data_IF_305625569614
#
_entry.id   IF_305625569614
#
_cell.length_a   1.000
_cell.length_b   1.000
_cell.length_c   1.000
_cell.angle_alpha   90.00
_cell.angle_beta   90.00
_cell.angle_gamma   90.00
#
_symmetry.space_group_name_H-M   'P 1'
#
loop_
_entity.id
_entity.type
_entity.pdbx_description
1 polymer ?
#
# COMPACT_ATOMS: atom_id res chain seq x y z
N UNK A 1 -7.04 13.08 17.67
CA UNK A 1 -8.58 13.39 17.36
C UNK A 1 -8.15 13.56 15.31
N UNK A 2 -8.16 12.38 14.74
CA UNK A 2 -7.75 12.41 13.17
C UNK A 2 -9.23 12.61 12.57
N UNK A 3 -9.38 14.21 12.01
CA UNK A 3 -10.23 14.05 11.36
C UNK A 3 -10.42 13.75 9.51
N UNK A 4 -11.20 13.20 9.00
CA UNK A 4 -11.85 12.58 7.79
C UNK A 4 -11.04 11.96 6.52
N UNK A 5 -10.80 10.76 6.94
CA UNK A 5 -10.95 9.81 5.27
C UNK A 5 -12.28 10.48 5.13
N UNK A 6 -11.86 10.25 3.46
CA UNK A 6 -13.32 11.26 2.65
C UNK A 6 -14.17 9.87 2.79
N UNK A 7 -15.15 9.64 2.90
CA UNK A 7 -16.37 8.73 2.86
C UNK A 7 -16.81 8.28 1.84
N UNK A 8 -15.66 8.61 0.54
CA UNK A 8 -15.70 7.70 -0.74
C UNK A 8 -14.55 8.28 -1.50
N UNK A 9 -13.67 7.33 -1.97
CA UNK A 9 -12.57 7.51 -2.49
C UNK A 9 -12.53 6.16 -3.61
N UNK A 10 -11.61 7.46 -4.69
CA UNK A 10 -11.76 6.44 -5.52
C UNK A 10 -10.68 4.60 -5.32
N UNK A 11 -9.51 5.04 -4.83
CA UNK A 11 -9.07 3.96 -4.83
C UNK A 11 -8.95 3.17 -3.17
N UNK A 12 -8.69 2.05 -3.22
CA UNK A 12 -8.99 1.07 -1.29
C UNK A 12 -7.75 1.50 -0.93
N UNK A 13 -7.89 1.44 0.34
CA UNK A 13 -6.60 1.23 1.30
C UNK A 13 -5.40 0.87 1.11
N UNK A 14 -5.57 -0.25 -0.07
CA UNK A 14 -5.10 -1.15 0.06
C UNK A 14 -3.94 -0.09 -0.84
N UNK A 15 -4.50 0.11 -2.19
CA UNK A 15 -3.51 1.50 -2.95
C UNK A 15 -3.12 2.14 -2.97
N UNK A 16 -3.50 2.96 -1.91
CA UNK A 16 -3.25 4.18 -1.08
C UNK A 16 -1.90 3.70 -0.40
N UNK A 17 -1.94 2.92 0.55
CA UNK A 17 -0.41 2.07 1.49
C UNK A 17 0.89 2.07 0.26
N UNK A 18 -0.01 1.22 -0.97
CA UNK A 18 0.95 0.95 -2.07
C UNK A 18 1.66 1.97 -2.57
N UNK A 19 0.83 3.12 -2.85
CA UNK A 19 1.24 4.80 -3.31
C UNK A 19 2.69 5.07 -2.04
N UNK A 20 1.87 4.92 -0.71
CA UNK A 20 3.12 5.67 0.24
C UNK A 20 4.31 5.01 0.41
N UNK A 21 4.07 3.37 0.22
CA UNK A 21 5.41 2.31 -0.29
C UNK A 21 6.51 2.98 -1.45
N UNK A 22 5.68 3.37 -2.68
CA UNK A 22 6.38 3.88 -3.84
C UNK A 22 7.19 4.75 -3.55
N UNK A 23 6.75 6.04 -2.98
CA UNK A 23 7.35 7.11 -2.15
C UNK A 23 8.56 6.84 -1.47
N UNK A 24 8.33 6.03 -0.07
CA UNK A 24 9.29 6.01 0.42
C UNK A 24 9.56 4.17 0.87
N UNK A 25 10.39 3.41 0.72
CA UNK A 25 10.16 1.76 1.23
C UNK A 25 10.32 1.75 2.39
N UNK A 26 10.62 2.77 3.19
CA UNK A 26 11.05 2.64 4.75
C UNK A 26 10.17 3.28 5.58
N UNK A 27 9.13 3.71 5.13
CA UNK A 27 7.94 4.35 5.52
C UNK A 27 7.09 3.13 6.57
N UNK A 28 7.35 4.26 8.18
CA UNK A 28 6.33 3.81 9.45
C UNK A 28 4.88 3.24 9.60
N UNK A 29 4.38 2.18 10.06
CA UNK A 29 3.17 1.69 9.88
C UNK A 29 2.17 2.82 10.78
N UNK A 30 2.78 4.01 11.09
CA UNK A 30 1.92 5.10 12.24
C UNK A 30 2.60 6.43 11.23
N UNK A 31 3.26 6.22 10.00
CA UNK A 31 3.28 7.09 8.69
C UNK A 31 2.41 6.83 8.32
N UNK A 32 2.13 5.92 7.70
CA UNK A 32 1.13 5.69 6.50
C UNK A 32 -0.42 5.87 7.15
N UNK A 33 -0.65 5.38 8.41
CA UNK A 33 -2.02 5.42 8.54
C UNK A 33 -2.32 6.99 9.00
N UNK A 34 -1.37 7.74 9.06
CA UNK A 34 -1.76 8.99 9.49
C UNK A 34 -1.99 9.72 7.75
N UNK A 35 -0.73 9.34 6.72
CA UNK A 35 -1.42 9.99 5.56
C UNK A 35 -2.69 9.39 4.93
N UNK A 36 -2.91 7.92 4.99
CA UNK A 36 -3.78 7.54 4.51
C UNK A 36 -5.13 7.62 5.05
N UNK A 37 -5.08 7.87 6.59
CA UNK A 37 -6.51 8.24 7.30
C UNK A 37 -6.73 7.07 7.73
N UNK A 38 -6.06 6.50 7.83
CA UNK A 38 -6.55 5.02 8.84
C UNK A 38 -5.92 4.89 10.15
N UNK A 39 -6.38 3.47 10.78
CA UNK A 39 -5.15 3.21 12.06
C UNK A 39 -3.88 2.25 11.69
N UNK A 40 -3.43 2.49 11.87
CA UNK A 40 -2.09 2.09 12.34
C UNK A 40 -2.52 0.23 12.10
N UNK A 41 -3.10 -0.45 13.16
CA UNK A 41 -3.49 -1.58 13.22
C UNK A 41 -4.21 -1.85 11.45
N UNK A 42 -5.08 -1.20 11.07
CA UNK A 42 -5.16 -1.18 9.60
C UNK A 42 -4.18 -0.90 8.77
N UNK A 43 -3.46 -0.33 8.65
CA UNK A 43 -2.19 -0.33 8.36
C UNK A 43 -1.47 -2.07 8.03
N UNK A 44 -0.67 -2.31 8.99
CA UNK A 44 -0.47 -3.48 9.60
C UNK A 44 -1.03 -4.89 9.10
N UNK A 45 -2.66 -4.36 9.05
CA UNK A 45 -3.57 -5.39 8.20
C UNK A 45 -3.38 -5.69 6.85
N UNK A 46 -3.07 -4.42 6.21
CA UNK A 46 -3.22 -4.23 4.69
C UNK A 46 -1.85 -4.72 4.75
N UNK A 47 -0.74 -4.29 5.01
CA UNK A 47 1.09 -5.18 5.13
C UNK A 47 1.35 -6.54 4.81
N UNK A 48 0.39 -7.29 5.93
CA UNK A 48 -0.03 -8.62 5.93
C UNK A 48 -0.67 -9.32 4.91
N UNK A 49 -1.44 -8.43 4.49
CA UNK A 49 -3.14 -9.17 3.18
C UNK A 49 -1.85 -8.78 2.03
N UNK A 50 -0.98 -7.55 1.50
CA UNK A 50 -0.12 -7.70 0.60
C UNK A 50 0.69 -8.67 0.17
N UNK A 51 1.49 -8.99 1.37
CA UNK A 51 2.57 -9.53 1.95
C UNK A 51 2.31 -11.11 1.14
N UNK A 52 0.91 -12.00 2.11
CA UNK A 52 0.29 -12.85 1.63
C UNK A 52 0.23 -13.16 0.61
N UNK A 53 -0.68 -12.07 -0.28
CA UNK A 53 -0.80 -12.45 -1.75
C UNK A 53 0.51 -11.63 -2.57
N UNK A 54 1.81 -12.00 -2.38
CA UNK A 54 2.67 -11.65 -3.33
C UNK A 54 3.07 -10.09 -3.40
N UNK A 55 2.26 -9.15 -3.52
CA UNK A 55 1.85 -7.58 -4.09
C UNK A 55 3.18 -7.14 -3.18
N UNK A 56 3.85 -7.98 -1.89
CA UNK A 56 4.60 -7.04 -1.28
C UNK A 56 5.57 -8.13 -0.80
N UNK A 57 7.10 -7.43 -0.56
CA UNK A 57 7.79 -8.54 0.19
C UNK A 57 8.46 -6.90 1.59
N UNK A 58 8.65 -7.57 2.72
CA UNK A 58 9.24 -7.24 3.99
C UNK A 58 10.74 -7.78 4.44
N UNK A 59 11.68 -7.08 4.10
CA UNK A 59 12.78 -6.92 4.36
C UNK A 59 13.35 -6.73 6.32
N UNK A 60 13.69 -6.92 7.11
CA UNK A 60 14.12 -6.47 8.08
C UNK A 60 15.56 -5.86 7.63
N UNK A 61 15.66 -4.43 7.87
CA UNK A 61 17.18 -3.82 7.56
C UNK A 61 17.38 -2.98 8.60
N UNK A 62 17.97 -3.49 9.45
CA UNK A 62 18.46 -3.13 11.21
C UNK A 62 17.32 -2.95 12.25
N UNK A 63 16.88 -1.64 12.19
CA UNK A 63 15.75 -1.16 13.04
C UNK A 63 14.62 -0.87 12.19
N UNK A 64 14.59 -0.99 11.02
CA UNK A 64 13.57 -0.41 10.27
C UNK A 64 12.97 -2.04 9.29
N UNK A 65 12.30 -2.11 9.06
CA UNK A 65 11.47 -2.79 7.54
C UNK A 65 11.35 -2.01 6.58
N UNK A 66 11.96 -2.85 5.37
CA UNK A 66 12.32 -2.08 4.19
C UNK A 66 11.07 -2.72 3.22
N UNK A 67 10.23 -2.05 2.17
CA UNK A 67 9.54 -2.93 1.62
C UNK A 67 9.25 -2.62 0.43
N UNK A 68 9.07 -3.95 -0.44
CA UNK A 68 9.60 -4.12 -1.99
C UNK A 68 8.09 -4.29 -2.15
N UNK A 69 7.50 -3.46 -3.59
CA UNK A 69 6.27 -3.81 -4.41
C UNK A 69 6.60 -4.11 -5.32
N UNK A 70 5.77 -5.38 -5.77
CA UNK A 70 6.39 -6.48 -6.85
C UNK A 70 5.17 -5.94 -7.80
N UNK A 71 5.65 -4.57 -8.57
CA UNK A 71 4.94 -3.75 -9.86
C UNK A 71 4.34 -4.73 -11.38
N UNK A 72 4.62 -6.31 -11.00
CA UNK A 72 4.55 -7.02 -11.74
C UNK A 72 3.28 -7.54 -11.74
N UNK A 73 2.98 -7.32 -10.55
CA UNK A 73 1.12 -7.84 -10.14
C UNK A 73 0.43 -7.80 -10.97
N UNK A 74 -0.85 -9.04 -11.31
CA UNK A 74 -2.05 -7.95 -12.28
C UNK A 74 -2.78 -7.32 -10.96
N UNK A 75 -3.27 -6.35 -11.54
CA UNK A 75 -4.78 -6.18 -10.60
C UNK A 75 -5.99 -7.26 -10.49
N UNK A 76 -5.98 -7.63 -9.17
CA UNK A 76 -7.05 -8.58 -8.75
C UNK A 76 -8.37 -8.69 -9.43
N UNK A 77 -8.93 -7.69 -9.65
CA UNK A 77 -9.95 -7.80 -10.55
C UNK A 77 -10.27 -8.16 -12.12
N UNK A 78 -11.36 -9.16 -12.27
CA UNK A 78 -11.48 -8.91 -13.65
C UNK A 78 -11.44 -8.24 -14.88
N UNK A 79 -11.99 -7.27 -14.20
CA UNK A 79 -12.05 -6.51 -15.34
C UNK A 79 -10.65 -4.94 -15.50
N UNK A 80 -10.01 -5.80 -14.72
CA UNK A 80 -8.24 -5.04 -14.47
C UNK A 80 -7.34 -5.95 -14.89
N UNK A 81 -7.32 -7.57 -14.83
CA UNK A 81 -6.14 -8.39 -15.04
C UNK A 81 -5.38 -8.17 -15.76
N UNK A 82 -6.02 -7.57 -17.27
CA UNK A 82 -4.69 -7.29 -18.04
C UNK A 82 -3.62 -6.21 -17.92
N UNK A 83 -4.05 -5.80 -16.60
CA UNK A 83 -3.43 -4.22 -16.03
C UNK A 83 -1.93 -4.59 -14.55
N UNK A 84 -1.15 -4.25 -14.43
CA UNK A 84 -0.51 -4.30 -13.56
C UNK A 84 -0.19 -3.30 -12.31
N UNK A 85 0.16 -4.11 -11.51
CA UNK A 85 0.36 -3.09 -10.02
C UNK A 85 0.68 -1.79 -10.86
N UNK A 86 1.73 -1.81 -11.38
CA UNK A 86 2.80 -0.55 -11.95
C UNK A 86 1.98 0.13 -12.82
N UNK A 87 0.69 -0.26 -13.43
CA UNK A 87 0.19 0.75 -14.25
C UNK A 87 -0.53 1.87 -13.39
N UNK A 88 -1.15 1.54 -12.26
CA UNK A 88 -1.74 2.07 -11.30
C UNK A 88 -1.08 2.74 -10.87
N UNK A 89 0.18 2.54 -10.37
CA UNK A 89 1.45 3.04 -9.45
C UNK A 89 1.55 4.71 -10.24
N UNK A 90 2.11 4.20 -11.60
CA UNK A 90 2.57 5.21 -12.55
C UNK A 90 1.68 6.36 -12.81
N UNK A 91 0.39 6.43 -12.13
CA UNK A 91 -0.38 7.63 -12.44
C UNK A 91 0.02 8.21 -11.40
N UNK A 92 0.51 7.97 -10.18
CA UNK A 92 1.13 8.70 -9.21
C UNK A 92 2.48 9.73 -9.15
N UNK A 93 3.22 8.67 -9.91
CA UNK A 93 4.88 9.24 -10.02
C UNK A 93 5.18 10.04 -10.32
#
# INVERSE_FOLDING_TARGET
>A
MTEFAPKWTFLTNHSHVLVCLQKDPFMRARDIAEMVGITERSVQRILTELTEYGVLTREKEGRRNRYSVDFSKPLRHPLEDHRAVADLLALFA
#
